data_IF_577508007551
#
_entry.id   IF_577508007551
#
_cell.length_a   1.000
_cell.length_b   1.000
_cell.length_c   1.000
_cell.angle_alpha   90.00
_cell.angle_beta   90.00
_cell.angle_gamma   90.00
#
_symmetry.space_group_name_H-M   'P 1'
#
loop_
_entity.id
_entity.type
_entity.pdbx_description
1 polymer ?
#
# COMPACT_ATOMS: atom_id res chain seq x y z
N UNK A 1 1.52 -12.01 -6.92
CA UNK A 1 2.43 -10.93 -7.53
C UNK A 1 2.89 -10.67 -5.91
N UNK A 2 4.43 -11.55 -6.33
CA UNK A 2 5.07 -10.91 -4.87
C UNK A 2 5.67 -9.71 -4.88
N UNK A 3 5.48 -8.74 -3.98
CA UNK A 3 6.42 -7.60 -3.66
C UNK A 3 7.18 -7.71 -2.58
N UNK A 4 8.50 -8.22 -3.23
CA UNK A 4 9.33 -8.51 -2.33
C UNK A 4 10.36 -7.34 -1.42
N UNK A 5 10.25 -7.38 -0.56
CA UNK A 5 10.71 -6.31 0.28
C UNK A 5 12.81 -7.27 0.27
N UNK A 6 13.39 -6.44 0.10
CA UNK A 6 14.71 -6.88 1.16
C UNK A 6 15.16 -6.51 2.12
N UNK A 7 15.72 -7.15 2.65
CA UNK A 7 16.05 -6.99 4.19
C UNK A 7 17.74 -7.80 4.04
N UNK A 8 18.72 -6.38 3.42
CA UNK A 8 19.70 -6.91 4.21
C UNK A 8 20.50 -5.28 3.72
N UNK A 9 20.71 -4.31 4.06
CA UNK A 9 21.33 -2.62 4.55
C UNK A 9 20.69 -1.70 3.75
N UNK A 10 19.47 -1.01 4.29
CA UNK A 10 19.20 0.27 3.66
C UNK A 10 18.21 0.09 2.99
N UNK A 11 16.89 0.20 3.37
CA UNK A 11 15.82 1.11 3.16
C UNK A 11 16.41 2.24 3.23
N UNK A 12 16.74 3.13 1.92
CA UNK A 12 17.22 4.65 2.41
C UNK A 12 15.70 5.76 3.24
N UNK A 13 15.24 5.34 4.44
CA UNK A 13 14.66 6.11 5.08
C UNK A 13 15.21 7.63 4.83
N UNK A 14 14.96 8.36 4.01
CA UNK A 14 15.09 10.17 4.15
C UNK A 14 14.28 10.38 5.40
N UNK A 15 14.80 10.31 6.75
CA UNK A 15 14.21 11.30 7.68
C UNK A 15 15.18 11.98 8.64
N UNK A 16 14.77 12.92 9.04
CA UNK A 16 15.51 13.79 10.30
C UNK A 16 15.67 13.21 11.10
N UNK A 17 17.04 12.57 11.65
CA UNK A 17 17.47 11.88 12.67
C UNK A 17 16.67 11.67 14.36
N UNK A 18 15.94 12.67 14.63
CA UNK A 18 15.54 12.46 16.21
C UNK A 18 14.09 11.51 15.60
N UNK A 19 13.23 11.48 14.48
CA UNK A 19 12.09 10.57 14.42
C UNK A 19 12.42 9.32 14.10
N UNK A 20 13.04 9.16 13.39
CA UNK A 20 14.20 7.55 12.88
C UNK A 20 13.86 6.42 14.00
N UNK A 21 14.03 6.39 15.01
CA UNK A 21 13.90 5.10 16.11
C UNK A 21 12.02 4.85 16.34
N UNK A 22 11.17 5.72 16.66
CA UNK A 22 9.98 5.52 16.71
C UNK A 22 9.37 5.15 15.18
N UNK A 23 9.70 5.55 14.51
CA UNK A 23 8.92 5.40 12.67
C UNK A 23 9.79 3.60 12.38
N UNK A 24 10.67 3.45 12.70
CA UNK A 24 11.68 2.38 12.29
C UNK A 24 10.62 1.14 13.40
N UNK A 25 10.49 1.48 15.01
CA UNK A 25 9.97 0.43 14.98
C UNK A 25 8.33 0.19 14.68
N UNK A 26 7.41 1.23 14.50
CA UNK A 26 5.90 0.64 13.24
C UNK A 26 6.25 0.57 11.92
N UNK A 27 7.17 1.04 11.54
CA UNK A 27 8.00 -0.04 9.77
C UNK A 27 7.98 -1.48 10.13
N UNK A 28 8.93 -1.66 10.95
CA UNK A 28 9.14 -3.38 11.68
C UNK A 28 8.08 -3.96 11.81
N UNK A 29 6.88 -3.15 12.91
CA UNK A 29 5.95 -3.58 13.02
C UNK A 29 4.98 -4.24 11.66
N UNK A 30 4.61 -3.26 10.54
CA UNK A 30 4.11 -3.40 9.30
C UNK A 30 4.56 -4.30 8.73
N UNK A 31 5.82 -4.37 8.44
CA UNK A 31 6.37 -5.57 7.69
C UNK A 31 6.91 -7.00 8.21
N UNK A 32 6.76 -6.88 9.60
CA UNK A 32 6.29 -8.84 10.33
C UNK A 32 5.27 -9.01 10.11
N UNK A 33 4.10 -8.09 10.09
CA UNK A 33 2.78 -8.31 9.89
C UNK A 33 2.44 -8.65 8.01
N UNK A 34 3.30 -8.38 7.49
CA UNK A 34 2.85 -8.83 5.86
C UNK A 34 3.64 -9.65 5.88
N UNK A 35 4.94 -10.18 6.26
CA UNK A 35 5.72 -11.62 6.26
C UNK A 35 4.40 -12.84 7.14
N UNK A 36 3.94 -12.46 8.09
CA UNK A 36 2.65 -13.45 8.68
C UNK A 36 2.09 -13.41 7.84
N UNK A 37 1.39 -12.44 7.17
CA UNK A 37 0.17 -12.76 6.43
C UNK A 37 0.39 -13.64 4.94
N UNK A 38 2.14 -13.61 4.62
CA UNK A 38 2.60 -14.02 3.47
C UNK A 38 2.18 -12.82 2.24
N UNK A 39 2.03 -11.76 2.68
CA UNK A 39 1.90 -10.68 1.56
C UNK A 39 2.91 -10.41 1.08
N UNK A 40 4.31 -10.84 1.80
CA UNK A 40 5.78 -10.44 1.01
C UNK A 40 6.05 -11.50 1.34
N UNK A 41 7.20 -11.43 0.59
CA UNK A 41 8.48 -12.40 0.97
C UNK A 41 9.79 -11.75 0.92
N UNK A 42 10.57 -12.25 1.48
CA UNK A 42 12.12 -11.77 1.73
C UNK A 42 13.20 -11.92 0.48
N UNK A 43 13.47 -11.00 -0.04
CA UNK A 43 14.37 -11.46 -1.66
C UNK A 43 15.62 -10.75 -2.13
N UNK A 44 16.32 -10.87 -2.64
CA UNK A 44 17.40 -10.27 -2.89
C UNK A 44 17.25 -9.31 -4.24
N UNK A 45 17.20 -8.01 -4.54
CA UNK A 45 16.67 -7.51 -5.85
C UNK A 45 17.71 -6.36 -5.78
N UNK A 46 18.27 -6.35 -7.08
CA UNK A 46 18.94 -5.23 -7.21
C UNK A 46 17.92 -3.49 -7.80
N UNK A 47 16.66 -4.33 -6.99
CA UNK A 47 15.45 -2.53 -7.41
C UNK A 47 15.08 -2.85 -6.37
N UNK A 48 14.86 -1.43 -5.59
CA UNK A 48 14.52 -1.24 -4.51
C UNK A 48 13.35 0.32 -4.46
N UNK A 49 12.67 0.19 -3.41
CA UNK A 49 11.59 1.43 -3.51
C UNK A 49 11.37 2.23 -1.99
N UNK A 50 11.01 3.30 -1.99
CA UNK A 50 11.03 3.79 -0.45
C UNK A 50 9.95 3.50 -0.15
N UNK A 51 10.00 3.08 1.20
CA UNK A 51 9.02 2.48 2.48
C UNK A 51 8.85 4.09 2.92
N UNK A 52 7.35 5.09 2.79
CA UNK A 52 6.74 6.08 3.74
C UNK A 52 5.81 5.75 4.77
N UNK A 53 5.86 6.44 5.75
CA UNK A 53 4.59 6.01 6.78
C UNK A 53 3.46 7.84 6.81
N UNK A 54 2.06 6.67 6.68
CA UNK A 54 0.92 8.01 6.67
C UNK A 54 -0.28 7.54 7.63
N UNK A 55 -0.32 8.82 8.70
CA UNK A 55 -1.23 8.85 9.18
C UNK A 55 -2.71 8.41 8.72
N UNK A 56 -3.16 7.90 9.94
CA UNK A 56 -4.68 7.00 9.47
C UNK A 56 -5.77 8.26 10.56
N UNK A 57 -6.70 8.58 9.83
CA UNK A 57 -7.73 9.41 10.44
C UNK A 57 -8.41 8.60 11.47
N UNK A 58 -8.09 7.74 12.02
CA UNK A 58 -8.55 6.40 13.22
C UNK A 58 -8.59 7.24 14.67
N UNK A 59 -8.30 8.50 15.12
CA UNK A 59 -8.21 9.08 16.26
C UNK A 59 -6.75 8.22 17.22
N UNK A 60 -6.25 7.46 16.30
CA UNK A 60 -5.38 6.47 17.73
C UNK A 60 -4.12 7.73 17.54
N UNK A 61 -3.44 7.35 19.05
CA UNK A 61 -2.07 8.47 18.88
C UNK A 61 -1.16 8.39 18.02
N UNK A 62 0.06 9.40 17.79
CA UNK A 62 0.72 9.34 16.80
C UNK A 62 2.17 8.54 17.01
N UNK A 63 1.74 7.74 17.97
CA UNK A 63 2.81 6.90 18.83
C UNK A 63 2.86 5.37 18.72
N UNK A 64 1.35 5.23 18.22
CA UNK A 64 0.72 3.53 17.79
C UNK A 64 1.17 3.59 16.48
N UNK A 65 1.56 2.29 16.22
CA UNK A 65 1.97 1.61 15.07
C UNK A 65 0.83 1.43 14.03
N UNK A 66 -0.31 1.26 14.94
CA UNK A 66 -1.97 1.09 13.97
C UNK A 66 -2.33 2.56 13.29
N UNK A 67 -1.83 3.27 14.22
CA UNK A 67 -2.14 4.91 13.52
C UNK A 67 -1.52 5.14 11.70
N UNK A 68 -0.82 4.18 11.32
CA UNK A 68 -0.09 4.27 10.52
C UNK A 68 -0.53 3.08 9.08
N UNK A 69 -0.03 3.96 8.35
CA UNK A 69 0.13 3.08 6.97
C UNK A 69 1.57 2.92 6.09
N UNK A 70 1.75 1.74 6.10
CA UNK A 70 3.20 1.48 5.15
C UNK A 70 2.92 1.82 3.88
N UNK A 71 3.20 2.92 3.21
CA UNK A 71 2.95 3.47 1.82
C UNK A 71 4.19 3.29 0.89
N UNK A 72 4.29 2.65 -0.15
CA UNK A 72 5.62 2.87 -0.70
C UNK A 72 5.34 3.17 -2.11
N UNK A 73 6.39 4.40 -2.38
CA UNK A 73 6.94 5.23 -3.69
C UNK A 73 7.11 4.89 -4.82
N UNK A 74 6.06 4.35 -4.93
CA UNK A 74 6.59 3.61 -6.87
C UNK A 74 6.51 4.16 -8.03
N UNK A 75 6.90 5.56 -7.43
CA UNK A 75 6.60 6.69 -8.59
C UNK A 75 7.55 6.71 -9.88
N UNK A 76 8.53 6.27 -9.47
CA UNK A 76 10.05 5.84 -9.85
C UNK A 76 9.88 4.66 -11.20
N UNK A 77 9.03 3.49 -10.70
CA UNK A 77 8.69 2.15 -11.19
C UNK A 77 7.66 2.74 -12.07
N UNK A 78 6.70 3.34 -11.31
CA UNK A 78 5.24 3.53 -12.35
C UNK A 78 5.21 4.21 -13.65
N UNK A 79 7.18 5.17 -13.84
CA UNK A 79 6.99 5.66 -14.87
C UNK A 79 8.10 5.25 -15.97
N UNK A 80 8.33 3.59 -15.72
CA UNK A 80 8.87 2.48 -16.44
C UNK A 80 8.36 1.46 -17.04
N UNK A 81 7.37 1.51 -16.31
CA UNK A 81 5.88 0.65 -16.51
C UNK A 81 5.06 0.65 -17.52
N UNK A 82 4.92 -0.21 -18.73
CA UNK A 82 4.01 0.02 -19.52
C UNK A 82 2.51 -0.63 -18.94
N UNK A 83 2.20 0.34 -18.75
CA UNK A 83 0.52 0.04 -18.15
C UNK A 83 -0.27 -0.40 -19.55
N UNK A 84 -0.68 -1.98 -18.66
CA UNK A 84 -1.89 -2.35 -19.63
C UNK A 84 -3.23 -1.85 -19.06
N UNK A 85 -3.92 -0.99 -20.20
CA UNK A 85 -5.01 -0.74 -20.04
C UNK A 85 -5.91 -1.40 -20.03
N UNK A 86 -6.89 -1.94 -18.86
CA UNK A 86 -8.24 -2.51 -18.73
C UNK A 86 -9.18 -1.75 -20.04
N UNK A 87 -9.92 -1.64 -20.80
CA UNK A 87 -10.89 -1.12 -21.13
C UNK A 87 -11.99 -1.11 -20.21
N UNK A 88 -11.85 -0.21 -19.34
CA UNK A 88 -13.11 0.02 -17.78
C UNK A 88 -14.13 0.76 -18.67
N UNK A 89 -15.56 0.32 -18.70
CA UNK A 89 -16.89 0.79 -19.52
C UNK A 89 -16.49 2.65 -18.76
N UNK A 90 -17.24 3.45 -19.77
CA UNK A 90 -17.57 4.60 -18.99
C UNK A 90 -18.53 4.62 -18.23
N UNK A 91 -18.83 5.37 -16.43
CA UNK A 91 -19.65 4.92 -15.51
C UNK A 91 -21.10 5.16 -16.08
N UNK A 92 -21.29 6.34 -17.09
CA UNK A 92 -22.73 6.73 -17.23
C UNK A 92 -23.14 5.60 -18.60
N UNK A 93 -22.22 4.50 -19.15
CA UNK A 93 -22.66 3.39 -19.68
C UNK A 93 -23.58 2.10 -18.89
N UNK A 94 -22.29 2.37 -17.69
CA UNK A 94 -22.91 1.22 -16.49
C UNK A 94 -24.00 1.69 -15.76
N UNK A 95 -24.53 3.28 -15.66
CA UNK A 95 -25.65 4.07 -15.04
C UNK A 95 -26.87 3.71 -15.67
N UNK A 96 -26.56 3.60 -17.62
CA UNK A 96 -27.85 3.18 -18.03
C UNK A 96 -28.30 2.19 -18.13
N UNK A 97 -27.79 1.12 -17.50
CA UNK A 97 -28.28 -0.04 -17.60
C UNK A 97 -28.88 -0.60 -16.12
N UNK A 98 -28.64 0.29 -14.81
CA UNK A 98 -29.81 0.60 -13.83
C UNK A 98 -31.18 0.43 -13.99
N UNK A 99 -31.99 1.52 -15.09
CA UNK A 99 -33.23 2.00 -14.31
C UNK A 99 -33.95 0.34 -14.86
N UNK A 100 -35.21 0.65 -13.86
CA UNK A 100 -35.95 -0.63 -13.66
C UNK A 100 -35.70 -1.73 -12.49
N UNK A 101 -34.80 -1.28 -11.82
CA UNK A 101 -34.39 -2.54 -10.46
C UNK A 101 -34.86 -1.56 -9.44
N UNK A 102 -35.69 -2.22 -8.50
CA UNK A 102 -36.68 -1.67 -7.41
C UNK A 102 -35.83 -1.78 -6.31
N UNK A 103 -34.80 -2.92 -6.64
CA UNK A 103 -33.77 -2.64 -5.29
C UNK A 103 -32.02 -3.15 -5.72
N UNK A 104 -31.45 -2.71 -5.29
CA UNK A 104 -29.87 -2.57 -5.42
C UNK A 104 -28.77 -3.08 -4.01
N UNK A 105 -27.79 -4.09 -4.13
CA UNK A 105 -26.96 -4.53 -3.30
C UNK A 105 -25.42 -3.87 -3.46
N UNK A 106 -25.11 -3.34 -2.42
CA UNK A 106 -23.64 -2.87 -2.57
C UNK A 106 -22.71 -4.04 -2.16
N UNK A 107 -21.98 -4.91 -3.18
CA UNK A 107 -20.56 -5.33 -2.54
C UNK A 107 -19.67 -4.79 -2.20
N UNK A 108 -18.87 -4.60 -1.29
CA UNK A 108 -17.22 -4.12 -0.99
C UNK A 108 -16.50 -5.18 -1.03
N UNK A 109 -15.23 -5.55 -1.97
CA UNK A 109 -14.71 -6.24 -2.19
C UNK A 109 -13.45 -5.70 -0.65
N UNK A 110 -13.23 -6.46 0.29
CA UNK A 110 -12.04 -6.23 1.14
C UNK A 110 -10.13 -5.59 0.14
N UNK A 111 -10.21 -6.59 -0.30
CA UNK A 111 -9.05 -6.58 -1.29
C UNK A 111 -9.40 -7.27 -2.69
N UNK A 112 -9.58 -6.24 -3.60
CA UNK A 112 -9.46 -6.40 -5.25
C UNK A 112 -8.28 -6.96 -5.86
#
# INVERSE_FOLDING_TARGET
MCVGIMRLIGVIIRHRRRDFIVKREIIDYHINKMLEMGTISLIQSPYASLMGLCHKNNGLPSESSEAYRSAIAYRKLNAIIKYRRYPLPLIADLIMNIPGHTVMTTIHLRSG
#
